data_IF_318420277917
#
_entry.id   IF_318420277917
#
_cell.length_a   1.000
_cell.length_b   1.000
_cell.length_c   1.000
_cell.angle_alpha   90.00
_cell.angle_beta   90.00
_cell.angle_gamma   90.00
#
_symmetry.space_group_name_H-M   'P 1'
#
loop_
_entity.id
_entity.type
_entity.pdbx_description
1 polymer ?
#
# COMPACT_ATOMS: atom_id res chain seq x y z
N UNK A 1 -18.23 -35.14 -32.04
CA UNK A 1 -19.08 -36.24 -31.14
C UNK A 1 -20.35 -35.91 -31.80
N UNK A 2 -20.88 -37.35 -31.69
CA UNK A 2 -22.16 -37.35 -32.09
C UNK A 2 -23.21 -37.66 -30.57
N UNK A 3 -22.53 -37.50 -29.68
CA UNK A 3 -23.40 -37.26 -28.61
C UNK A 3 -24.58 -38.17 -28.35
N UNK A 4 -24.49 -39.69 -28.72
CA UNK A 4 -25.19 -40.33 -28.45
C UNK A 4 -24.58 -41.12 -27.57
N UNK A 5 -24.86 -41.24 -25.97
CA UNK A 5 -24.28 -42.00 -25.34
C UNK A 5 -25.46 -43.20 -24.63
N UNK A 6 -25.27 -44.29 -24.89
CA UNK A 6 -26.78 -45.06 -24.89
C UNK A 6 -26.82 -45.30 -23.07
N UNK A 7 -26.15 -44.72 -22.15
CA UNK A 7 -26.37 -44.73 -20.41
C UNK A 7 -26.62 -43.28 -19.85
N UNK A 8 -27.19 -42.75 -18.93
CA UNK A 8 -27.59 -42.31 -17.97
C UNK A 8 -25.73 -42.47 -17.51
N UNK A 9 -25.55 -41.10 -17.58
CA UNK A 9 -23.93 -40.34 -16.16
C UNK A 9 -24.80 -41.00 -15.51
N UNK A 10 -24.97 -41.16 -14.39
CA UNK A 10 -25.19 -40.19 -13.11
C UNK A 10 -24.04 -40.40 -12.17
N UNK A 11 -22.76 -40.28 -12.59
CA UNK A 11 -21.68 -40.53 -11.64
C UNK A 11 -21.00 -39.59 -12.19
N UNK A 12 -20.60 -38.66 -11.28
CA UNK A 12 -19.61 -37.61 -11.54
C UNK A 12 -17.96 -38.04 -12.19
N UNK A 13 -18.27 -37.56 -13.86
CA UNK A 13 -16.98 -37.92 -14.84
C UNK A 13 -17.30 -37.14 -15.64
N UNK A 14 -15.73 -36.68 -16.26
CA UNK A 14 -15.88 -35.93 -17.52
C UNK A 14 -16.35 -36.29 -18.58
N UNK A 15 -17.17 -35.43 -18.91
CA UNK A 15 -17.89 -35.41 -20.10
C UNK A 15 -17.32 -35.32 -21.31
N UNK A 16 -16.41 -34.10 -21.20
CA UNK A 16 -15.43 -33.62 -22.54
C UNK A 16 -14.05 -33.01 -21.69
N UNK A 17 -13.01 -33.20 -22.43
CA UNK A 17 -12.04 -32.47 -22.00
C UNK A 17 -11.30 -31.90 -23.45
N UNK A 18 -11.16 -30.23 -22.78
CA UNK A 18 -11.08 -29.33 -23.91
C UNK A 18 -9.26 -29.05 -23.58
N UNK A 19 -8.15 -29.34 -24.67
CA UNK A 19 -7.22 -28.72 -24.59
C UNK A 19 -7.03 -27.67 -25.00
N UNK A 20 -6.16 -26.74 -24.12
CA UNK A 20 -5.80 -25.03 -24.36
C UNK A 20 -4.27 -25.28 -24.66
N UNK A 21 -3.86 -24.53 -26.07
CA UNK A 21 -2.48 -23.73 -25.85
C UNK A 21 -2.91 -22.07 -25.83
N UNK A 22 -1.79 -22.21 -24.47
CA UNK A 22 -1.54 -20.63 -24.25
C UNK A 22 -1.08 -19.56 -25.33
N UNK A 23 -1.19 -19.09 -26.42
CA UNK A 23 -0.48 -18.29 -27.24
C UNK A 23 0.63 -17.29 -26.94
N UNK A 24 1.96 -17.16 -27.17
CA UNK A 24 2.60 -16.53 -27.10
C UNK A 24 2.69 -14.88 -26.74
N UNK A 25 1.48 -14.11 -27.08
CA UNK A 25 0.93 -13.27 -26.62
C UNK A 25 0.03 -12.93 -25.77
N UNK A 26 -0.05 -13.88 -24.83
CA UNK A 26 -1.28 -14.09 -23.62
C UNK A 26 -1.04 -13.10 -23.18
N UNK A 27 -1.92 -12.21 -22.64
CA UNK A 27 -1.68 -11.28 -21.52
C UNK A 27 -1.08 -12.18 -19.53
N UNK A 28 -0.36 -11.74 -19.19
CA UNK A 28 0.11 -11.96 -17.80
C UNK A 28 -1.41 -11.55 -17.14
N UNK A 29 -2.18 -12.77 -16.56
CA UNK A 29 -2.54 -12.54 -15.58
C UNK A 29 -4.13 -13.61 -15.75
N UNK A 30 -5.41 -13.24 -14.73
CA UNK A 30 -6.44 -14.68 -14.55
C UNK A 30 -7.06 -14.08 -15.67
N UNK A 31 -7.70 -14.96 -16.26
CA UNK A 31 -8.92 -15.39 -17.15
C UNK A 31 -10.19 -16.27 -17.09
N UNK A 32 -10.73 -15.56 -16.78
CA UNK A 32 -12.49 -16.34 -16.69
C UNK A 32 -12.82 -17.15 -18.04
N UNK A 33 -12.82 -18.17 -17.68
CA UNK A 33 -13.36 -19.22 -18.78
C UNK A 33 -15.17 -19.35 -18.29
N UNK A 34 -16.09 -18.79 -18.91
CA UNK A 34 -17.14 -19.68 -18.77
C UNK A 34 -17.54 -21.08 -19.95
N UNK A 35 -18.31 -22.18 -19.17
CA UNK A 35 -18.51 -22.95 -20.40
C UNK A 35 -20.56 -22.54 -20.47
N UNK A 36 -20.68 -22.31 -21.25
CA UNK A 36 -22.35 -22.38 -22.07
C UNK A 36 -22.43 -23.35 -22.85
N UNK A 37 -23.92 -23.82 -22.88
CA UNK A 37 -24.71 -24.64 -23.71
C UNK A 37 -25.92 -24.38 -23.94
N UNK A 38 -26.21 -24.93 -25.19
CA UNK A 38 -27.77 -24.94 -25.32
C UNK A 38 -28.66 -25.52 -24.97
N UNK A 39 -29.05 -25.48 -24.06
CA UNK A 39 -30.76 -26.06 -23.56
C UNK A 39 -31.42 -27.19 -24.34
N UNK A 40 -31.80 -26.41 -25.53
CA UNK A 40 -32.42 -26.92 -26.21
C UNK A 40 -31.85 -27.99 -26.97
N UNK A 41 -30.34 -28.07 -27.32
CA UNK A 41 -30.10 -28.95 -27.66
C UNK A 41 -29.19 -30.20 -26.55
N UNK A 42 -29.84 -30.58 -25.13
CA UNK A 42 -29.23 -31.51 -24.66
C UNK A 42 -30.39 -31.67 -24.14
N UNK A 43 -30.90 -33.42 -24.51
CA UNK A 43 -31.97 -33.88 -23.79
C UNK A 43 -31.35 -35.54 -23.64
N UNK A 44 -31.83 -36.48 -22.49
CA UNK A 44 -31.48 -38.18 -22.09
C UNK A 44 -32.20 -38.36 -23.50
N UNK A 45 -32.47 -39.90 -23.14
CA UNK A 45 -32.88 -40.51 -23.92
C UNK A 45 -34.12 -40.71 -24.13
N UNK A 46 -35.07 -40.47 -23.07
CA UNK A 46 -36.48 -40.27 -23.42
C UNK A 46 -36.98 -38.84 -23.90
N UNK A 47 -36.19 -37.92 -24.75
CA UNK A 47 -36.01 -36.27 -25.22
C UNK A 47 -36.55 -36.01 -24.50
N UNK A 48 -36.11 -35.78 -22.61
CA UNK A 48 -36.42 -34.88 -22.17
C UNK A 48 -35.15 -33.67 -22.01
N UNK A 49 -35.35 -32.39 -21.41
CA UNK A 49 -34.48 -31.64 -21.57
C UNK A 49 -33.11 -32.30 -20.35
N UNK A 50 -32.03 -31.78 -20.56
CA UNK A 50 -31.49 -31.95 -19.62
C UNK A 50 -30.54 -30.91 -19.02
N UNK A 51 -30.48 -29.86 -18.08
CA UNK A 51 -29.59 -28.91 -17.54
C UNK A 51 -28.91 -29.27 -16.50
N UNK A 52 -27.84 -28.40 -17.07
CA UNK A 52 -26.37 -28.55 -16.47
C UNK A 52 -26.48 -27.14 -15.52
N UNK A 53 -26.12 -27.38 -14.26
CA UNK A 53 -25.48 -26.23 -13.65
C UNK A 53 -23.22 -26.15 -14.23
N UNK A 54 -23.37 -25.18 -14.40
CA UNK A 54 -22.12 -24.75 -15.29
C UNK A 54 -21.21 -23.95 -14.16
N UNK A 55 -19.99 -24.17 -13.56
CA UNK A 55 -19.21 -23.46 -12.86
C UNK A 55 -17.95 -22.75 -13.93
N UNK A 56 -18.04 -21.52 -13.84
CA UNK A 56 -16.60 -20.69 -14.33
C UNK A 56 -15.55 -21.63 -13.78
N UNK A 57 -14.50 -21.41 -14.19
CA UNK A 57 -13.18 -21.88 -13.96
C UNK A 57 -12.43 -20.90 -14.36
N UNK A 58 -10.82 -20.49 -14.38
CA UNK A 58 -9.96 -19.58 -14.13
C UNK A 58 -8.84 -20.01 -14.52
N UNK A 59 -8.13 -19.44 -15.89
CA UNK A 59 -6.95 -19.66 -16.30
C UNK A 59 -6.03 -18.47 -15.81
N UNK A 60 -4.80 -19.23 -15.23
CA UNK A 60 -4.11 -17.80 -14.66
C UNK A 60 -2.66 -18.09 -15.94
N UNK A 61 -2.39 -16.81 -16.82
CA UNK A 61 -1.28 -16.62 -17.19
C UNK A 61 -0.21 -15.86 -16.12
N UNK A 62 0.87 -16.96 -15.96
CA UNK A 62 1.99 -16.48 -15.43
C UNK A 62 3.19 -15.71 -16.62
N UNK A 63 3.87 -14.84 -15.42
CA UNK A 63 4.98 -14.23 -15.89
C UNK A 63 6.16 -15.57 -15.78
N UNK A 64 6.57 -16.18 -16.78
CA UNK A 64 8.04 -17.11 -16.60
C UNK A 64 8.88 -16.37 -16.79
N UNK A 65 9.47 -15.19 -17.49
CA UNK A 65 10.87 -14.86 -16.80
C UNK A 65 10.42 -13.26 -17.05
N UNK A 66 10.88 -12.37 -15.54
CA UNK A 66 10.71 -11.29 -15.49
C UNK A 66 11.66 -10.13 -16.57
N UNK A 67 10.90 -8.93 -16.70
CA UNK A 67 11.85 -8.26 -17.46
C UNK A 67 12.04 -6.95 -16.53
N UNK A 68 13.07 -7.01 -15.98
CA UNK A 68 13.16 -5.71 -14.64
C UNK A 68 13.68 -4.57 -15.90
N UNK A 69 12.40 -3.98 -15.68
CA UNK A 69 13.12 -2.10 -15.60
C UNK A 69 14.40 -1.21 -15.32
N UNK A 70 14.45 -0.21 -15.71
CA UNK A 70 15.52 0.35 -14.92
C UNK A 70 15.05 0.63 -13.57
N UNK A 71 16.24 0.32 -12.39
CA UNK A 71 16.34 0.43 -11.08
C UNK A 71 15.33 2.28 -10.97
N UNK A 72 14.34 1.83 -10.45
CA UNK A 72 13.58 3.31 -9.62
C UNK A 72 14.41 3.67 -8.14
N UNK A 73 15.22 4.83 -8.25
CA UNK A 73 16.22 5.00 -7.17
C UNK A 73 15.26 5.31 -5.57
N UNK A 74 15.61 5.13 -4.23
CA UNK A 74 14.96 5.35 -2.91
C UNK A 74 14.72 6.86 -3.11
N UNK A 75 13.50 6.33 -2.72
CA UNK A 75 13.28 7.86 -2.18
C UNK A 75 12.62 8.36 -0.68
N UNK A 76 14.31 9.27 0.15
CA UNK A 76 13.88 9.03 1.84
C UNK A 76 13.15 9.47 2.50
N UNK A 77 12.66 9.16 3.81
CA UNK A 77 11.94 9.09 4.19
C UNK A 77 12.37 10.61 4.90
N UNK A 78 11.18 11.34 5.53
CA UNK A 78 11.39 12.96 5.86
C UNK A 78 9.93 13.09 6.88
N UNK A 79 9.87 14.28 8.02
CA UNK A 79 9.46 14.41 9.21
C UNK A 79 8.03 14.41 8.49
N UNK A 80 7.16 13.51 9.10
CA UNK A 80 5.12 13.21 8.71
C UNK A 80 5.44 12.68 7.00
N UNK A 81 6.19 12.39 6.42
CA UNK A 81 6.34 12.13 5.01
C UNK A 81 6.81 10.43 4.92
N UNK A 82 6.60 9.38 5.02
CA UNK A 82 6.85 8.03 4.37
C UNK A 82 7.88 7.98 3.17
N UNK A 83 9.04 7.54 2.96
CA UNK A 83 9.73 7.38 1.77
C UNK A 83 9.66 6.19 1.04
N UNK A 84 10.14 5.26 -0.22
CA UNK A 84 10.31 4.43 -0.73
C UNK A 84 11.14 4.05 -1.42
N UNK A 85 11.66 2.44 -1.02
CA UNK A 85 12.98 1.84 -1.03
C UNK A 85 13.11 1.88 -2.38
N UNK A 86 14.33 1.63 -2.90
CA UNK A 86 14.88 1.65 -4.23
C UNK A 86 14.49 -0.06 -4.90
N UNK A 87 13.42 0.05 -6.01
CA UNK A 87 12.79 -1.36 -6.40
C UNK A 87 13.06 -1.23 -8.02
N UNK A 88 12.50 -2.71 -8.08
CA UNK A 88 12.68 -2.77 -10.06
C UNK A 88 11.06 -3.49 -10.21
N UNK A 89 10.76 -2.24 -11.71
CA UNK A 89 9.11 -3.39 -11.92
C UNK A 89 9.27 -4.06 -12.75
N UNK A 90 8.82 -4.96 -13.01
CA UNK A 90 8.76 -6.20 -14.44
C UNK A 90 7.59 -5.82 -15.05
N UNK A 91 8.33 -5.07 -16.39
CA UNK A 91 7.47 -4.40 -17.81
C UNK A 91 6.72 -5.67 -18.09
N UNK A 92 6.22 -6.33 -18.05
CA UNK A 92 5.32 -8.16 -18.19
C UNK A 92 4.07 -7.82 -17.53
N UNK A 93 4.72 -8.18 -16.10
CA UNK A 93 3.50 -8.74 -15.31
C UNK A 93 3.41 -7.12 -13.98
N UNK A 94 3.82 -6.14 -14.15
CA UNK A 94 3.96 -5.03 -13.26
C UNK A 94 4.52 -5.13 -11.80
N UNK A 95 4.81 -6.58 -11.21
CA UNK A 95 5.39 -7.16 -10.34
C UNK A 95 7.03 -6.17 -9.60
N UNK A 96 6.65 -6.11 -8.29
CA UNK A 96 7.80 -5.02 -7.54
C UNK A 96 8.53 -5.84 -7.30
N UNK A 97 10.17 -6.09 -7.55
CA UNK A 97 11.46 -6.47 -7.12
C UNK A 97 12.09 -5.68 -5.99
N UNK A 98 13.03 -6.03 -5.35
CA UNK A 98 14.33 -5.57 -4.19
C UNK A 98 15.16 -5.11 -5.10
N UNK A 99 16.11 -4.85 -4.50
CA UNK A 99 17.52 -4.30 -4.97
C UNK A 99 18.39 -5.97 -5.71
N UNK A 100 17.78 -6.81 -4.83
CA UNK A 100 18.30 -8.39 -5.02
C UNK A 100 17.59 -9.50 -5.96
N UNK A 101 16.31 -8.70 -6.83
CA UNK A 101 15.44 -9.17 -7.01
C UNK A 101 14.53 -10.08 -6.90
N UNK A 102 14.29 -9.87 -5.52
CA UNK A 102 13.55 -10.47 -4.71
C UNK A 102 11.73 -9.87 -4.63
N UNK A 103 10.88 -11.00 -4.60
CA UNK A 103 9.36 -10.11 -5.15
C UNK A 103 9.12 -9.75 -3.42
N UNK A 104 8.04 -8.24 -4.11
CA UNK A 104 7.88 -7.38 -2.48
C UNK A 104 6.63 -6.80 -2.96
N UNK A 105 5.95 -6.69 -1.68
CA UNK A 105 4.74 -5.57 -2.00
C UNK A 105 5.26 -3.91 -1.98
N UNK A 106 4.02 -3.62 -2.16
CA UNK A 106 3.71 -1.57 -1.43
C UNK A 106 4.38 -1.77 -0.39
N UNK A 107 3.76 -2.46 0.10
CA UNK A 107 3.60 -1.89 1.81
C UNK A 107 5.50 -2.33 2.38
N UNK A 108 6.19 -3.56 1.42
CA UNK A 108 7.66 -3.70 2.13
C UNK A 108 8.52 -2.63 1.65
N UNK A 109 8.21 -1.78 0.20
CA UNK A 109 8.86 -0.73 -0.05
C UNK A 109 8.73 0.70 0.85
N UNK A 110 7.85 0.78 1.90
CA UNK A 110 7.94 1.79 2.16
C UNK A 110 8.68 2.30 3.71
N UNK A 111 9.35 3.38 3.54
CA UNK A 111 9.86 3.36 4.59
C UNK A 111 9.42 4.38 5.42
N UNK A 112 9.37 3.95 7.05
CA UNK A 112 8.38 5.10 7.64
C UNK A 112 8.80 6.36 7.79
N UNK A 113 7.61 7.39 7.73
CA UNK A 113 7.96 8.73 7.80
C UNK A 113 8.52 8.76 9.46
N UNK A 114 9.57 10.02 9.61
CA UNK A 114 10.98 10.34 10.44
C UNK A 114 9.62 10.60 11.39
N UNK A 115 9.66 10.51 12.79
CA UNK A 115 9.32 11.62 13.79
C UNK A 115 9.82 12.83 13.97
N UNK A 116 9.46 13.84 14.66
CA UNK A 116 10.42 15.49 14.74
C UNK A 116 10.99 15.06 16.34
N UNK A 117 12.06 15.08 15.79
CA UNK A 117 12.73 15.26 17.43
C UNK A 117 13.42 16.70 17.60
N UNK A 118 12.68 17.12 18.80
CA UNK A 118 13.21 18.78 19.17
C UNK A 118 14.34 18.95 19.45
N UNK A 119 14.91 19.92 19.37
CA UNK A 119 15.95 20.78 19.67
C UNK A 119 16.31 20.84 21.32
N UNK A 120 17.64 20.99 22.03
CA UNK A 120 17.20 21.08 23.35
C UNK A 120 16.81 22.50 23.72
N UNK A 121 17.21 23.58 23.16
CA UNK A 121 16.74 24.67 23.08
C UNK A 121 15.38 25.36 22.88
N UNK A 122 15.25 26.47 23.37
CA UNK A 122 13.32 27.12 22.70
C UNK A 122 13.64 28.50 21.68
N UNK A 123 12.87 28.53 21.15
CA UNK A 123 12.57 29.68 20.24
C UNK A 123 11.86 30.38 20.96
N UNK A 124 11.58 31.65 20.53
CA UNK A 124 10.75 32.89 21.50
C UNK A 124 10.48 33.62 20.80
N UNK A 125 9.07 34.42 20.75
CA UNK A 125 8.84 36.00 20.47
C UNK A 125 8.33 36.24 21.95
N UNK A 126 8.04 37.44 21.59
CA UNK A 126 7.23 38.56 22.48
C UNK A 126 6.08 37.85 23.51
N UNK A 127 5.28 36.93 23.32
CA UNK A 127 3.92 36.70 23.47
C UNK A 127 4.10 34.68 23.77
N UNK A 128 5.34 34.28 22.82
CA UNK A 128 5.25 32.63 22.91
C UNK A 128 6.61 32.19 23.07
N UNK A 129 7.01 30.44 23.09
CA UNK A 129 7.96 29.98 23.03
C UNK A 129 7.54 28.56 22.20
N UNK A 130 8.50 27.82 21.58
CA UNK A 130 8.61 26.77 21.22
C UNK A 130 9.61 25.85 20.84
N UNK A 131 9.80 24.77 20.15
CA UNK A 131 10.57 24.01 19.99
C UNK A 131 10.41 24.28 18.49
N UNK A 132 11.46 23.63 17.66
CA UNK A 132 11.51 23.51 16.37
C UNK A 132 12.45 21.77 16.23
N UNK A 133 11.83 21.49 14.57
CA UNK A 133 13.02 19.78 14.75
C UNK A 133 14.07 20.26 14.36
N UNK A 134 14.66 19.25 14.87
CA UNK A 134 16.20 19.18 14.37
C UNK A 134 16.57 18.27 13.18
N UNK A 135 15.50 17.38 12.92
CA UNK A 135 16.35 16.35 11.30
C UNK A 135 16.40 17.13 10.61
N UNK A 136 16.86 16.68 9.52
CA UNK A 136 17.80 17.81 8.63
C UNK A 136 16.73 17.66 7.69
N UNK A 137 16.64 19.39 6.92
CA UNK A 137 15.94 19.81 6.43
C UNK A 137 14.05 19.95 6.93
N UNK A 138 13.75 19.54 8.04
CA UNK A 138 12.55 20.12 8.71
C UNK A 138 12.22 21.17 8.97
N UNK A 139 13.04 21.81 10.17
CA UNK A 139 12.67 22.57 10.80
C UNK A 139 11.32 23.02 10.85
N UNK A 140 10.43 22.58 11.13
CA UNK A 140 8.85 22.75 11.59
C UNK A 140 9.18 22.75 13.07
N UNK A 141 8.00 23.49 13.33
CA UNK A 141 7.77 23.64 14.73
C UNK A 141 7.06 22.68 15.28
N UNK A 142 7.30 22.13 16.58
CA UNK A 142 6.57 20.52 17.12
C UNK A 142 5.93 21.21 17.53
N UNK A 143 4.48 19.67 17.15
CA UNK A 143 3.29 20.47 17.88
C UNK A 143 3.05 20.39 18.90
N UNK A 144 2.14 21.04 19.90
CA UNK A 144 1.99 20.94 21.52
C UNK A 144 3.06 21.54 22.39
N UNK A 145 3.97 21.67 21.55
CA UNK A 145 5.23 22.59 22.16
C UNK A 145 5.13 24.11 22.52
N UNK A 146 4.61 25.22 21.31
CA UNK A 146 3.90 26.01 21.61
C UNK A 146 2.99 26.73 23.00
N UNK A 147 3.62 27.51 23.99
CA UNK A 147 3.28 27.90 24.77
C UNK A 147 3.59 29.35 24.52
N UNK A 148 2.41 30.31 25.39
CA UNK A 148 2.62 31.72 26.26
C UNK A 148 3.46 31.48 27.26
N UNK A 149 4.38 32.54 26.82
CA UNK A 149 4.99 33.14 28.55
C UNK A 149 4.36 33.56 29.56
N UNK A 150 4.64 32.87 30.83
CA UNK A 150 3.83 33.31 31.98
C UNK A 150 5.30 33.75 32.97
N UNK A 151 5.19 35.30 32.42
CA UNK A 151 5.86 36.41 33.37
C UNK A 151 5.65 36.24 34.49
N UNK A 152 6.63 36.23 35.69
CA UNK A 152 6.16 36.44 36.89
C UNK A 152 7.17 37.74 37.49
N UNK A 153 6.16 38.45 37.93
CA UNK A 153 7.08 39.74 39.11
C UNK A 153 8.29 39.08 39.95
N UNK A 154 9.42 39.40 39.78
CA UNK A 154 10.32 39.09 40.58
C UNK A 154 11.28 40.38 41.50
N UNK A 155 11.01 40.33 42.64
CA UNK A 155 11.18 41.70 43.49
C UNK A 155 13.01 41.37 43.70
N UNK A 156 13.98 42.31 43.06
CA UNK A 156 15.53 42.08 43.03
C UNK A 156 15.57 43.34 44.50
N UNK A 157 14.89 44.35 44.67
CA UNK A 157 15.08 45.17 45.46
C UNK A 157 13.74 45.85 46.60
N UNK A 158 13.46 45.29 47.49
CA UNK A 158 12.14 45.80 48.30
C UNK A 158 12.19 47.17 49.04
N UNK A 159 11.03 47.70 48.43
CA UNK A 159 10.78 49.19 48.73
C UNK A 159 11.39 49.26 50.21
N UNK A 160 12.20 50.67 50.65
CA UNK A 160 12.54 51.17 51.80
C UNK A 160 11.84 52.81 51.91
N UNK A 161 11.68 53.12 53.24
CA UNK A 161 10.89 54.14 53.37
C UNK A 161 11.59 55.52 52.72
N UNK A 162 12.61 55.23 52.28
CA UNK A 162 13.73 56.57 51.15
C UNK A 162 13.81 56.11 50.26
N UNK A 163 13.38 55.00 49.69
CA UNK A 163 14.05 54.27 48.40
C UNK A 163 12.80 53.47 47.91
N UNK A 164 12.68 53.56 46.53
CA UNK A 164 11.82 52.79 45.33
C UNK A 164 12.47 51.51 45.24
N UNK A 165 11.48 50.31 45.64
CA UNK A 165 11.55 49.00 45.20
C UNK A 165 12.30 48.98 43.93
N UNK A 166 12.68 48.04 43.67
CA UNK A 166 13.38 47.18 42.22
C UNK A 166 12.60 45.81 41.88
N UNK A 167 11.27 45.55 40.66
CA UNK A 167 10.87 44.38 40.63
C UNK A 167 11.28 44.58 38.49
N UNK A 168 11.77 43.13 38.17
CA UNK A 168 11.32 42.68 36.89
C UNK A 168 10.72 41.52 36.67
N UNK A 169 10.20 41.63 34.99
CA UNK A 169 9.90 40.18 34.74
C UNK A 169 10.35 39.16 34.65
N UNK A 170 10.25 37.79 34.90
CA UNK A 170 11.21 36.74 34.63
C UNK A 170 10.26 35.60 34.52
#
# INVERSE_FOLDING_TARGET
>A
WDGSLERNNTTKCAIAQLNLEVKDNATVGDTENTITYNPENVFNQDFENVYFQTVAGTVTVLCAEHQYGDLIPEVPAKCGTAGKKAYYECSVCGKLFDENKTEVTEEQLVIPALTHVAEEGWHSDPDNHWKICTNDGCGEVIDGTTAAHDFQWVEDKPATEDEAGIQHEE
#
